data_IF_277366717706
#
_entry.id   IF_277366717706
#
_cell.length_a   1.000
_cell.length_b   1.000
_cell.length_c   1.000
_cell.angle_alpha   90.00
_cell.angle_beta   90.00
_cell.angle_gamma   90.00
#
_symmetry.space_group_name_H-M   'P 1'
#
loop_
_entity.id
_entity.type
_entity.pdbx_description
1 polymer ?
#
# COMPACT_ATOMS: atom_id res chain seq x y z
N UNK A 1 7.88 -21.87 -25.93
CA UNK A 1 7.49 -20.34 -26.49
C UNK A 1 6.22 -20.93 -26.52
N UNK A 2 4.57 -19.80 -26.23
CA UNK A 2 4.68 -18.55 -25.69
C UNK A 2 3.51 -18.37 -25.22
N UNK A 3 3.33 -18.21 -24.26
CA UNK A 3 1.82 -17.11 -23.70
C UNK A 3 0.45 -17.49 -24.28
N UNK A 4 -0.35 -17.63 -23.09
CA UNK A 4 -1.17 -16.87 -22.36
C UNK A 4 -2.37 -17.14 -22.86
N UNK A 5 -3.56 -16.84 -22.13
CA UNK A 5 -4.84 -16.02 -22.02
C UNK A 5 -5.46 -16.23 -20.69
N UNK A 6 -5.39 -15.40 -20.15
CA UNK A 6 -6.71 -14.86 -18.81
C UNK A 6 -7.76 -15.45 -19.65
N UNK A 7 -8.99 -16.10 -18.78
CA UNK A 7 -10.47 -16.19 -18.87
C UNK A 7 -10.99 -15.27 -17.35
N UNK A 8 -11.03 -14.36 -17.23
CA UNK A 8 -11.52 -13.93 -16.14
C UNK A 8 -13.16 -12.65 -16.52
N UNK A 9 -14.40 -13.55 -16.78
CA UNK A 9 -15.51 -13.05 -16.36
C UNK A 9 -15.61 -13.00 -14.91
N UNK A 10 -16.60 -12.55 -14.54
CA UNK A 10 -17.54 -11.70 -14.75
C UNK A 10 -17.90 -10.76 -13.08
N UNK A 11 -18.51 -9.64 -13.66
CA UNK A 11 -19.42 -9.14 -12.60
C UNK A 11 -20.88 -8.28 -14.02
N UNK A 12 -21.70 -9.27 -13.26
CA UNK A 12 -23.04 -9.06 -13.40
C UNK A 12 -23.28 -7.82 -13.09
N UNK A 13 -24.39 -7.06 -14.28
CA UNK A 13 -25.41 -6.15 -14.19
C UNK A 13 -26.24 -6.36 -15.24
N UNK A 14 -27.40 -6.67 -14.55
CA UNK A 14 -28.68 -7.54 -15.04
C UNK A 14 -29.57 -5.92 -15.15
N UNK A 15 -29.96 -5.63 -16.33
CA UNK A 15 -30.71 -5.06 -16.88
C UNK A 15 -31.38 -5.21 -18.09
N UNK A 16 -32.08 -5.63 -18.63
CA UNK A 16 -33.14 -5.81 -19.83
C UNK A 16 -33.86 -4.42 -20.53
N UNK A 17 -33.76 -3.93 -21.43
CA UNK A 17 -34.51 -3.17 -22.20
C UNK A 17 -34.39 -3.51 -23.59
N UNK A 18 -35.47 -3.80 -24.12
CA UNK A 18 -35.36 -4.05 -25.52
C UNK A 18 -35.42 -2.82 -26.41
N UNK A 19 -34.33 -2.26 -27.10
CA UNK A 19 -34.38 -1.48 -28.14
C UNK A 19 -33.49 -1.98 -29.32
N UNK A 20 -34.97 -1.43 -30.14
CA UNK A 20 -34.59 -2.14 -32.04
C UNK A 20 -32.83 -1.39 -32.46
N UNK A 21 -32.35 -2.34 -33.26
CA UNK A 21 -30.92 -1.54 -32.97
C UNK A 21 -30.94 -0.50 -33.70
N UNK A 22 -30.82 0.75 -34.04
CA UNK A 22 -30.95 1.81 -35.34
C UNK A 22 -29.96 1.64 -36.22
N UNK A 23 -31.07 1.38 -37.35
CA UNK A 23 -30.52 1.32 -38.65
C UNK A 23 -29.34 2.50 -38.46
N UNK A 24 -28.30 2.16 -39.04
CA UNK A 24 -27.13 3.57 -39.51
C UNK A 24 -27.46 3.98 -40.71
N UNK A 25 -27.37 5.55 -40.54
CA UNK A 25 -27.68 6.44 -41.52
C UNK A 25 -26.38 7.09 -41.57
N UNK A 26 -26.26 7.72 -42.72
CA UNK A 26 -24.95 8.46 -43.36
C UNK A 26 -25.36 9.91 -43.16
N UNK A 27 -24.82 11.14 -42.63
CA UNK A 27 -24.86 12.54 -42.69
C UNK A 27 -25.18 12.47 -44.03
N UNK A 28 -25.96 13.42 -44.42
CA UNK A 28 -26.62 13.89 -45.78
C UNK A 28 -25.37 15.06 -46.69
N UNK A 29 -24.72 14.46 -47.36
CA UNK A 29 -23.65 15.73 -47.98
C UNK A 29 -24.16 15.87 -49.43
N UNK A 30 -23.97 17.25 -50.00
CA UNK A 30 -25.07 17.85 -50.72
C UNK A 30 -25.66 17.00 -51.77
N UNK A 31 -26.81 17.53 -52.57
CA UNK A 31 -28.09 16.58 -53.58
C UNK A 31 -26.78 16.70 -54.66
N UNK A 32 -25.73 16.99 -55.08
CA UNK A 32 -25.36 17.03 -56.21
C UNK A 32 -23.98 16.20 -56.13
N UNK A 33 -23.17 15.78 -55.21
CA UNK A 33 -22.60 14.81 -55.30
C UNK A 33 -21.05 15.06 -55.57
N UNK A 34 -20.03 15.16 -54.68
CA UNK A 34 -18.85 15.37 -55.11
C UNK A 34 -18.56 14.33 -55.78
N UNK A 35 -17.86 14.59 -56.98
CA UNK A 35 -17.77 13.98 -58.22
C UNK A 35 -16.65 12.89 -57.79
N UNK A 36 -16.07 12.91 -56.39
CA UNK A 36 -15.33 11.80 -56.34
C UNK A 36 -15.98 11.59 -54.97
N UNK A 37 -17.24 11.02 -55.07
CA UNK A 37 -17.89 10.26 -53.91
C UNK A 37 -17.59 9.15 -53.11
N UNK A 38 -16.52 8.08 -53.71
CA UNK A 38 -15.77 7.09 -53.18
C UNK A 38 -14.67 7.56 -52.21
N UNK A 39 -13.84 8.85 -52.16
CA UNK A 39 -13.02 9.64 -51.75
C UNK A 39 -13.30 10.54 -50.50
N UNK A 40 -14.48 10.91 -51.00
CA UNK A 40 -15.16 12.44 -50.49
C UNK A 40 -16.13 12.83 -49.59
N UNK A 41 -16.69 11.55 -49.89
CA UNK A 41 -17.91 11.37 -48.88
C UNK A 41 -18.02 10.77 -48.13
N UNK A 42 -16.68 11.23 -46.45
CA UNK A 42 -15.82 11.03 -45.44
C UNK A 42 -15.69 9.79 -45.02
N UNK A 43 -15.45 8.43 -45.93
CA UNK A 43 -14.92 7.42 -46.01
C UNK A 43 -15.14 6.72 -44.65
N UNK A 44 -15.80 6.96 -43.53
CA UNK A 44 -15.68 6.80 -42.00
C UNK A 44 -16.86 5.73 -41.34
N UNK A 45 -16.67 5.79 -40.13
CA UNK A 45 -18.02 4.81 -39.56
C UNK A 45 -19.20 5.69 -39.62
N UNK A 46 -20.32 4.90 -40.16
CA UNK A 46 -21.34 4.54 -40.27
C UNK A 46 -22.35 5.86 -38.74
N UNK A 47 -22.96 6.12 -38.81
CA UNK A 47 -23.85 7.15 -37.56
C UNK A 47 -24.75 6.12 -37.12
N UNK A 48 -24.97 6.16 -35.82
CA UNK A 48 -24.41 6.92 -34.78
C UNK A 48 -23.16 6.47 -34.22
N UNK A 49 -22.26 7.50 -34.29
CA UNK A 49 -21.05 7.29 -33.96
C UNK A 49 -20.91 7.17 -32.59
N UNK A 50 -20.60 6.44 -31.36
CA UNK A 50 -20.65 6.40 -29.92
C UNK A 50 -19.11 6.51 -29.59
N UNK A 51 -18.32 7.03 -28.99
CA UNK A 51 -17.32 6.85 -28.01
C UNK A 51 -17.55 7.23 -26.35
N UNK A 52 -16.45 7.02 -25.80
CA UNK A 52 -16.63 7.00 -24.52
C UNK A 52 -15.67 7.56 -23.87
N UNK A 53 -16.48 8.66 -22.80
CA UNK A 53 -15.13 9.21 -21.87
C UNK A 53 -15.18 8.65 -20.18
N UNK A 54 -13.73 8.21 -19.55
CA UNK A 54 -13.80 7.66 -18.77
C UNK A 54 -13.52 9.18 -17.73
N UNK A 55 -14.21 8.86 -16.87
CA UNK A 55 -14.05 9.94 -15.53
C UNK A 55 -13.71 9.10 -14.77
N UNK A 56 -12.42 9.47 -14.16
CA UNK A 56 -11.36 8.82 -12.85
C UNK A 56 -11.20 9.83 -11.41
N UNK A 57 -11.53 8.98 -10.46
CA UNK A 57 -11.01 9.58 -8.91
C UNK A 57 -10.38 8.54 -8.30
N UNK A 58 -9.28 8.83 -7.32
CA UNK A 58 -8.78 7.37 -6.80
C UNK A 58 -9.16 8.39 -4.96
N UNK A 59 -9.01 7.68 -4.31
CA UNK A 59 -8.72 7.77 -2.77
C UNK A 59 -7.70 7.26 -1.98
N UNK A 60 -6.78 7.55 -1.59
CA UNK A 60 -5.75 6.71 -0.72
C UNK A 60 -4.78 6.17 -1.69
N UNK A 61 -4.02 5.13 -0.76
CA UNK A 61 -2.96 4.65 -1.50
C UNK A 61 -3.77 2.79 -1.77
N UNK A 62 -3.48 2.66 -3.04
CA UNK A 62 -4.50 1.54 -3.07
C UNK A 62 -3.29 0.75 -3.76
N UNK A 63 -2.00 0.60 -4.17
CA UNK A 63 -0.98 -0.08 -4.59
C UNK A 63 -1.00 -1.46 -3.57
N UNK A 64 -0.85 -2.46 -4.61
CA UNK A 64 -0.36 -3.89 -3.76
C UNK A 64 0.95 -3.85 -4.02
N UNK A 65 1.27 -4.52 -3.46
CA UNK A 65 2.91 -4.69 -3.03
C UNK A 65 3.46 -6.41 -4.11
N UNK A 66 2.55 -6.83 -4.81
CA UNK A 66 2.67 -7.88 -5.57
C UNK A 66 2.76 -9.20 -4.84
N UNK A 67 2.40 -8.92 -3.70
CA UNK A 67 2.74 -10.58 -3.07
C UNK A 67 1.48 -11.57 -3.26
N UNK A 68 1.39 -12.41 -2.96
CA UNK A 68 0.35 -13.66 -3.13
C UNK A 68 0.53 -15.03 -2.71
N UNK A 69 -0.21 -15.26 -2.20
CA UNK A 69 -0.88 -16.40 -0.93
C UNK A 69 -1.72 -17.10 -0.10
N UNK A 70 -1.44 -17.55 0.71
CA UNK A 70 -2.31 -18.07 1.73
C UNK A 70 -1.85 -17.06 3.23
N UNK A 71 -0.72 -17.06 3.20
CA UNK A 71 0.03 -16.23 4.18
C UNK A 71 0.86 -15.44 3.51
N UNK A 72 0.52 -14.28 3.58
CA UNK A 72 1.49 -12.81 2.81
C UNK A 72 1.23 -11.62 3.41
N UNK A 73 2.32 -10.80 3.40
CA UNK A 73 2.67 -9.58 3.33
C UNK A 73 2.09 -8.97 2.23
N UNK A 74 0.79 -8.02 3.01
CA UNK A 74 -0.04 -7.02 1.66
C UNK A 74 0.17 -6.09 1.94
N UNK A 75 0.33 -5.11 2.85
CA UNK A 75 0.65 -3.84 2.83
C UNK A 75 1.72 -3.38 3.66
N UNK A 76 2.07 -2.43 3.55
CA UNK A 76 3.14 -1.54 4.66
C UNK A 76 3.49 0.15 4.14
N UNK A 77 3.54 1.32 4.99
CA UNK A 77 4.20 2.07 4.80
C UNK A 77 4.77 2.21 3.41
N UNK A 78 4.44 2.76 1.88
CA UNK A 78 4.82 2.97 1.30
C UNK A 78 5.67 4.44 1.43
N UNK A 79 5.16 5.44 2.16
CA UNK A 79 5.97 6.87 1.96
C UNK A 79 5.77 7.43 4.04
N UNK A 80 6.72 7.62 3.82
CA UNK A 80 6.67 8.62 5.86
C UNK A 80 7.40 9.78 5.30
N UNK A 81 6.55 10.79 5.28
CA UNK A 81 6.71 12.29 5.35
C UNK A 81 6.49 12.64 6.31
N UNK A 82 8.31 13.54 6.56
CA UNK A 82 8.44 14.08 7.79
C UNK A 82 8.16 16.02 7.13
N UNK A 83 7.68 16.23 6.26
CA UNK A 83 7.73 17.08 5.83
C UNK A 83 9.14 18.34 5.38
N UNK A 84 8.78 19.62 4.83
CA UNK A 84 9.50 20.28 4.31
C UNK A 84 9.88 21.27 5.60
N UNK A 85 11.26 21.49 6.04
CA UNK A 85 11.62 22.34 7.13
C UNK A 85 12.51 23.48 6.63
N UNK A 86 12.89 24.36 7.43
CA UNK A 86 14.06 25.98 7.30
C UNK A 86 14.87 25.30 7.99
N UNK A 87 15.56 25.08 8.65
CA UNK A 87 16.69 24.27 9.56
C UNK A 87 16.20 23.09 9.98
N UNK A 88 17.77 22.88 10.70
CA UNK A 88 18.12 21.72 11.49
C UNK A 88 18.64 22.54 13.27
N UNK A 89 17.70 22.41 13.55
CA UNK A 89 18.02 22.73 15.05
C UNK A 89 18.16 21.57 15.97
N UNK A 90 19.60 21.76 16.90
CA UNK A 90 20.29 21.27 17.53
C UNK A 90 19.82 20.81 19.00
N UNK A 91 18.39 21.86 19.14
CA UNK A 91 17.48 21.59 20.51
C UNK A 91 16.51 20.79 20.11
N UNK A 92 16.03 20.46 19.11
CA UNK A 92 14.62 20.37 18.54
C UNK A 92 14.71 19.30 17.02
N UNK A 93 15.69 18.20 17.60
CA UNK A 93 15.70 17.24 16.33
C UNK A 93 14.92 16.47 16.02
N UNK A 94 13.43 16.32 16.76
CA UNK A 94 12.29 15.67 16.06
C UNK A 94 11.48 15.47 15.05
N UNK A 95 10.92 15.03 14.31
CA UNK A 95 10.20 15.29 13.21
C UNK A 95 8.88 14.49 12.84
N UNK A 96 8.10 14.21 12.90
CA UNK A 96 7.20 13.41 12.91
C UNK A 96 6.27 13.13 11.40
N UNK A 97 5.74 12.11 11.10
CA UNK A 97 5.73 11.64 9.64
C UNK A 97 3.94 12.30 9.23
N UNK A 98 3.25 13.29 10.52
CA UNK A 98 2.69 14.37 9.95
C UNK A 98 2.89 15.85 9.10
N UNK A 99 4.34 15.67 9.18
CA UNK A 99 5.35 16.31 8.09
C UNK A 99 5.10 17.75 9.30
N UNK A 100 5.77 17.53 11.05
CA UNK A 100 6.06 18.70 11.37
C UNK A 100 7.44 18.17 11.98
N UNK A 101 8.06 19.66 12.74
CA UNK A 101 8.77 19.57 13.81
C UNK A 101 8.13 20.32 14.97
N UNK A 102 7.65 19.40 16.12
CA UNK A 102 6.58 19.33 17.00
C UNK A 102 6.80 20.87 17.85
N UNK A 103 8.50 20.82 18.13
CA UNK A 103 8.61 21.32 18.68
C UNK A 103 9.17 22.87 18.57
N UNK A 104 9.54 23.12 17.22
CA UNK A 104 9.94 24.24 16.89
C UNK A 104 8.77 24.60 15.86
N UNK A 105 7.37 24.96 16.03
CA UNK A 105 6.52 25.14 14.38
C UNK A 105 6.69 25.86 13.65
N UNK A 106 7.21 26.68 13.75
CA UNK A 106 7.97 28.02 13.08
C UNK A 106 9.28 27.29 11.93
N UNK A 107 9.80 26.60 12.36
CA UNK A 107 10.32 25.62 11.36
C UNK A 107 9.98 24.90 10.59
N UNK A 108 8.59 24.65 10.21
CA UNK A 108 7.94 23.93 9.09
C UNK A 108 7.32 24.65 8.07
N UNK A 109 7.75 24.69 6.80
CA UNK A 109 7.42 25.59 5.60
C UNK A 109 6.48 24.51 5.03
N UNK A 110 6.46 23.20 4.69
CA UNK A 110 5.64 22.65 3.83
C UNK A 110 4.86 21.37 4.47
N UNK A 111 4.24 20.93 4.32
CA UNK A 111 3.48 19.50 4.94
C UNK A 111 4.28 18.42 4.35
N UNK A 112 4.78 18.51 3.16
CA UNK A 112 5.03 17.27 2.16
C UNK A 112 6.70 17.90 2.02
N UNK A 113 7.60 17.05 2.17
CA UNK A 113 9.08 16.57 2.06
C UNK A 113 9.66 17.02 0.54
N UNK A 114 8.43 17.22 -0.34
CA UNK A 114 8.17 17.28 -1.91
C UNK A 114 7.83 19.01 -2.13
N UNK A 115 7.59 19.20 -0.95
CA UNK A 115 7.35 20.65 -0.94
C UNK A 115 5.66 21.18 -1.32
N UNK A 116 5.22 20.27 -1.22
CA UNK A 116 3.13 19.80 -1.47
C UNK A 116 2.52 20.26 0.06
N UNK A 117 1.67 20.90 -0.27
CA UNK A 117 0.40 21.68 0.75
C UNK A 117 -0.11 20.68 1.36
N UNK A 118 0.30 18.93 1.67
CA UNK A 118 -0.53 18.20 2.12
C UNK A 118 0.50 16.73 2.57
N UNK A 119 0.54 17.06 3.02
CA UNK A 119 1.15 15.50 3.71
C UNK A 119 1.07 13.84 2.90
N UNK A 120 2.38 13.19 2.78
CA UNK A 120 2.08 12.62 2.06
C UNK A 120 2.21 11.09 2.41
N UNK A 121 1.99 11.11 4.11
CA UNK A 121 2.59 9.78 4.73
C UNK A 121 0.78 9.05 4.49
N UNK A 122 0.75 8.16 3.51
CA UNK A 122 -0.05 7.25 3.43
C UNK A 122 -0.89 6.77 4.68
N UNK A 123 -2.51 6.92 5.12
CA UNK A 123 -3.34 6.25 5.88
C UNK A 123 -4.13 5.33 5.98
N UNK A 124 -4.58 4.60 6.21
CA UNK A 124 -6.04 3.74 6.11
C UNK A 124 -6.98 4.39 6.38
N UNK A 125 -7.55 4.40 5.43
CA UNK A 125 -9.31 4.89 5.52
C UNK A 125 -10.22 3.67 5.40
N UNK A 126 -10.94 3.53 6.37
CA UNK A 126 -11.46 2.16 6.78
C UNK A 126 -12.91 2.43 7.68
N UNK A 127 -13.89 1.41 6.90
CA UNK A 127 -15.43 1.69 7.91
C UNK A 127 -15.47 0.21 8.39
N UNK A 128 -14.51 -0.46 8.46
CA UNK A 128 -14.61 -2.13 9.16
C UNK A 128 -14.72 -1.78 10.88
N UNK A 129 -15.47 -2.30 11.34
CA UNK A 129 -15.60 -2.27 13.15
C UNK A 129 -14.61 -3.11 13.52
N UNK A 130 -13.86 -3.79 13.01
CA UNK A 130 -12.63 -4.54 13.17
C UNK A 130 -11.31 -3.86 13.47
N UNK A 131 -11.23 -2.80 12.01
CA UNK A 131 -10.45 -2.29 11.94
C UNK A 131 -10.14 -0.66 12.42
N UNK A 132 -11.65 -0.41 13.39
CA UNK A 132 -11.36 1.09 14.21
C UNK A 132 -10.36 1.67 14.73
N UNK A 133 -9.61 0.58 15.16
CA UNK A 133 -8.76 0.70 16.09
C UNK A 133 -7.52 1.62 15.19
N UNK A 134 -7.48 1.16 14.24
CA UNK A 134 -5.95 1.28 13.26
C UNK A 134 -6.55 2.42 11.84
N UNK A 135 -7.28 2.84 12.04
CA UNK A 135 -8.22 3.88 10.74
C UNK A 135 -7.74 5.28 11.38
N UNK A 136 -6.92 6.06 9.85
CA UNK A 136 -6.43 7.55 10.53
C UNK A 136 -4.79 6.56 10.52
N UNK A 137 -4.36 5.10 10.63
CA UNK A 137 -3.08 5.19 10.77
C UNK A 137 -2.01 4.95 9.28
N UNK A 138 -1.08 5.12 9.33
CA UNK A 138 -0.12 4.77 8.38
C UNK A 138 0.34 3.12 9.03
N UNK A 139 0.44 2.14 8.12
CA UNK A 139 -0.12 0.60 8.69
C UNK A 139 0.62 -0.26 7.83
N UNK A 140 0.91 -1.33 8.44
CA UNK A 140 1.36 -3.02 7.75
C UNK A 140 0.02 -3.57 8.20
N UNK A 141 0.06 -4.40 7.02
CA UNK A 141 -1.09 -5.54 6.61
C UNK A 141 -0.45 -7.18 6.25
N UNK A 142 -0.50 -7.73 7.65
CA UNK A 142 -0.23 -9.12 7.07
C UNK A 142 -1.57 -9.99 6.98
N UNK A 143 -1.99 -10.93 5.72
CA UNK A 143 -3.00 -11.80 5.76
C UNK A 143 -2.72 -12.88 5.47
N UNK A 144 -3.67 -13.75 6.67
CA UNK A 144 -3.18 -15.09 6.62
C UNK A 144 -4.86 -15.62 6.70
N UNK A 145 -4.92 -16.72 5.39
CA UNK A 145 -5.99 -17.34 5.25
C UNK A 145 -5.71 -18.83 4.52
N UNK A 146 -4.74 -19.22 5.91
CA UNK A 146 -4.01 -20.42 5.46
C UNK A 146 -5.12 -21.69 6.18
N UNK A 147 -6.32 -21.45 6.73
CA UNK A 147 -7.03 -22.02 7.11
C UNK A 147 -8.53 -22.58 6.29
N UNK A 148 -8.79 -21.62 4.89
CA UNK A 148 -8.78 -22.11 3.50
C UNK A 148 -7.97 -23.14 2.53
N UNK A 149 -7.12 -23.41 3.44
CA UNK A 149 -6.10 -24.80 2.27
C UNK A 149 -6.88 -26.13 2.89
N UNK A 150 -6.95 -26.31 1.40
CA UNK A 150 -7.79 -27.92 1.28
C UNK A 150 -6.93 -28.95 1.13
N UNK A 151 -6.64 -29.63 1.83
CA UNK A 151 -5.50 -30.92 1.73
C UNK A 151 -6.83 -32.01 1.50
N UNK A 152 -6.44 -32.56 0.56
CA UNK A 152 -7.10 -33.95 -0.30
C UNK A 152 -6.49 -35.01 -0.37
N UNK A 153 -6.68 -35.88 -0.44
CA UNK A 153 -6.25 -37.55 -0.86
C UNK A 153 -4.68 -37.44 -1.49
N UNK A 154 -4.83 -36.66 -2.75
CA UNK A 154 -3.61 -36.67 -3.83
C UNK A 154 -3.17 -34.78 -3.04
N UNK A 155 -3.36 -34.48 -2.28
CA UNK A 155 -2.65 -33.36 -2.10
C UNK A 155 -2.30 -33.09 -0.55
N UNK A 156 -1.78 -33.87 0.15
CA UNK A 156 -1.82 -33.47 1.58
C UNK A 156 -1.43 -32.20 1.94
N UNK A 157 -1.84 -32.13 3.75
CA UNK A 157 -1.10 -30.79 3.47
C UNK A 157 0.58 -30.97 3.69
N UNK A 158 1.23 -30.01 3.40
CA UNK A 158 3.13 -30.47 3.53
C UNK A 158 2.81 -30.92 5.13
N UNK A 159 4.06 -31.42 5.05
CA UNK A 159 4.81 -31.61 6.43
C UNK A 159 5.16 -30.28 7.55
N UNK A 160 4.31 -30.46 8.38
CA UNK A 160 4.19 -29.27 9.59
C UNK A 160 3.30 -28.25 8.74
N UNK A 161 2.35 -28.52 8.25
CA UNK A 161 0.80 -27.43 8.01
C UNK A 161 -0.25 -28.18 8.31
N UNK A 162 -1.13 -27.15 8.68
CA UNK A 162 -2.62 -27.66 9.52
C UNK A 162 -3.95 -26.85 8.91
N UNK A 163 -4.85 -27.37 9.08
CA UNK A 163 -6.00 -26.38 8.47
C UNK A 163 -5.87 -25.24 9.08
N UNK A 164 -5.39 -24.99 10.10
CA UNK A 164 -4.93 -23.78 10.79
C UNK A 164 -4.40 -22.43 10.31
N UNK A 165 -4.87 -21.35 11.17
CA UNK A 165 -3.71 -20.19 10.45
C UNK A 165 -2.24 -20.63 10.99
N UNK A 166 -1.37 -19.99 10.81
CA UNK A 166 0.20 -20.40 10.47
C UNK A 166 0.59 -19.62 12.04
N UNK A 167 2.20 -19.81 12.09
CA UNK A 167 2.71 -19.12 12.81
C UNK A 167 3.65 -18.53 11.74
N UNK A 168 3.88 -16.97 12.31
CA UNK A 168 4.97 -16.02 11.43
C UNK A 168 5.44 -14.80 11.89
N UNK A 169 6.07 -14.22 11.39
CA UNK A 169 6.76 -12.52 12.31
C UNK A 169 6.78 -11.61 10.90
N UNK A 170 6.50 -10.59 11.49
CA UNK A 170 6.81 -9.52 10.87
C UNK A 170 7.69 -8.31 11.47
N UNK A 171 9.13 -8.20 10.20
CA UNK A 171 9.70 -7.48 10.89
C UNK A 171 10.34 -6.07 9.98
N UNK A 172 10.59 -4.97 10.47
CA UNK A 172 11.13 -3.97 9.69
C UNK A 172 12.69 -3.58 10.14
N UNK A 173 13.21 -3.45 8.95
CA UNK A 173 15.14 -3.14 8.88
C UNK A 173 15.53 -1.73 8.07
N UNK A 174 16.24 -0.97 8.50
CA UNK A 174 17.05 0.10 7.34
C UNK A 174 17.63 -0.69 6.80
N UNK A 175 17.72 -0.14 5.48
CA UNK A 175 18.17 -1.01 4.08
C UNK A 175 19.17 0.38 3.82
N UNK A 176 19.12 1.38 4.51
CA UNK A 176 20.43 2.84 3.78
C UNK A 176 20.07 3.96 4.98
N UNK A 177 21.60 4.69 5.15
CA UNK A 177 21.25 5.59 5.70
C UNK A 177 20.51 7.32 5.09
N UNK A 178 20.22 7.90 5.89
CA UNK A 178 19.51 9.05 5.85
C UNK A 178 20.34 9.44 4.51
N UNK A 179 19.90 10.05 3.09
CA UNK A 179 21.10 10.56 2.02
C UNK A 179 20.36 11.24 1.43
N UNK A 180 20.91 12.17 1.26
CA UNK A 180 20.14 13.46 0.02
C UNK A 180 20.03 13.09 -1.39
N UNK A 181 19.10 13.62 -2.29
CA UNK A 181 18.68 12.85 -3.58
C UNK A 181 19.16 13.75 -4.37
N UNK A 182 19.77 13.35 -5.22
CA UNK A 182 20.14 14.55 -6.69
C UNK A 182 18.62 15.35 -6.80
N UNK A 183 18.76 16.89 -7.32
CA UNK A 183 18.01 17.74 -7.40
C UNK A 183 17.34 17.75 -9.02
N UNK A 184 18.51 16.98 -9.40
CA UNK A 184 18.31 16.87 -11.29
C UNK A 184 17.34 15.57 -11.60
N UNK A 185 17.48 14.43 -10.54
CA UNK A 185 16.88 13.40 -10.59
C UNK A 185 16.84 12.72 -9.19
N UNK A 186 15.26 13.19 -8.48
CA UNK A 186 15.35 12.94 -7.14
C UNK A 186 15.02 10.98 -7.32
N UNK A 187 15.40 10.12 -7.99
CA UNK A 187 15.42 8.56 -8.01
C UNK A 187 17.08 8.59 -7.56
N UNK A 188 18.14 9.10 -8.13
CA UNK A 188 19.43 9.08 -8.23
C UNK A 188 20.22 9.58 -6.27
N UNK A 189 20.87 8.99 -5.28
CA UNK A 189 21.18 9.26 -4.03
C UNK A 189 22.71 10.12 -4.70
N UNK A 190 22.98 10.95 -3.70
CA UNK A 190 24.13 11.88 -3.40
C UNK A 190 25.18 11.22 -2.57
N UNK A 191 26.45 11.57 -2.57
CA UNK A 191 27.12 11.21 -1.58
C UNK A 191 26.88 11.54 -0.20
N UNK A 192 25.93 12.69 -0.30
CA UNK A 192 25.66 13.73 1.13
C UNK A 192 24.84 12.63 1.99
N UNK A 193 25.12 12.44 3.25
CA UNK A 193 24.80 11.37 4.34
C UNK A 193 24.60 11.87 5.52
N UNK A 194 23.46 11.68 6.33
CA UNK A 194 22.91 12.15 7.68
C UNK A 194 23.21 10.74 8.32
N UNK A 195 24.27 10.37 9.45
CA UNK A 195 24.76 8.93 10.00
C UNK A 195 23.92 9.27 11.24
N UNK A 196 23.26 8.21 11.87
CA UNK A 196 22.96 8.19 13.42
C UNK A 196 21.66 9.44 13.40
N UNK A 197 21.07 8.83 12.05
CA UNK A 197 19.24 9.54 12.11
C UNK A 197 18.68 8.45 12.18
N UNK A 198 17.92 8.23 13.41
CA UNK A 198 17.25 7.74 13.63
C UNK A 198 15.16 7.08 13.59
N UNK A 199 15.23 6.12 13.02
CA UNK A 199 13.46 6.19 12.99
C UNK A 199 13.12 5.24 14.11
N UNK A 200 11.60 5.96 14.39
CA UNK A 200 10.85 4.95 15.75
C UNK A 200 9.32 5.36 15.53
N UNK A 201 8.64 4.36 15.92
CA UNK A 201 7.67 4.47 15.85
C UNK A 201 6.87 3.48 17.34
N UNK A 202 5.87 4.47 17.69
CA UNK A 202 5.09 4.02 19.21
C UNK A 202 4.22 3.85 19.01
N UNK A 203 3.58 3.67 20.05
CA UNK A 203 2.17 3.15 20.29
C UNK A 203 1.38 2.03 19.08
N UNK A 204 2.00 0.95 18.80
CA UNK A 204 1.59 -0.11 17.99
C UNK A 204 0.20 -0.38 17.90
N UNK A 205 -1.29 -0.28 17.13
CA UNK A 205 -2.07 -0.13 16.86
C UNK A 205 -2.33 -1.42 16.30
N UNK A 206 -3.47 -2.10 16.80
CA UNK A 206 -3.83 -3.17 16.22
C UNK A 206 -5.20 -3.52 15.75
N UNK A 207 -6.12 -4.13 14.31
CA UNK A 207 -7.26 -4.32 14.09
C UNK A 207 -7.20 -5.72 13.24
N UNK A 208 -7.96 -6.39 13.60
CA UNK A 208 -8.24 -7.56 12.55
C UNK A 208 -9.30 -7.76 11.93
N UNK A 209 -9.53 -8.42 10.86
CA UNK A 209 -11.03 -8.34 9.95
C UNK A 209 -10.68 -9.47 8.91
N UNK A 210 -12.10 -10.12 9.10
CA UNK A 210 -12.33 -11.37 8.84
C UNK A 210 -12.92 -11.19 6.74
N UNK A 211 -12.91 -9.64 7.08
CA UNK A 211 -13.43 -9.58 5.38
C UNK A 211 -12.36 -9.06 4.64
N UNK A 212 -11.14 -9.89 4.34
CA UNK A 212 -10.39 -9.59 3.57
C UNK A 212 -10.29 -9.01 2.57
N UNK A 213 -11.07 -9.72 1.58
CA UNK A 213 -11.65 -9.11 0.04
C UNK A 213 -11.79 -7.65 0.42
N UNK A 214 -12.70 -7.04 1.23
CA UNK A 214 -12.98 -6.04 1.50
C UNK A 214 -12.11 -4.72 1.70
N UNK A 215 -11.08 -4.99 2.42
CA UNK A 215 -9.24 -4.71 2.80
C UNK A 215 -9.11 -4.65 1.83
N UNK A 216 -8.45 -5.80 0.82
CA UNK A 216 -7.43 -5.37 0.06
C UNK A 216 -7.95 -5.50 -1.07
N UNK A 217 -9.35 -5.22 -1.47
CA UNK A 217 -9.45 -5.71 -2.82
C UNK A 217 -9.35 -6.43 -4.15
N UNK A 218 -7.99 -7.11 -3.48
CA UNK A 218 -7.80 -8.30 -4.31
C UNK A 218 -8.44 -9.31 -4.51
N UNK A 219 -8.47 -9.61 -6.02
CA UNK A 219 -9.06 -10.68 -6.60
C UNK A 219 -8.60 -12.34 -5.80
N UNK A 220 -7.74 -12.48 -5.44
CA UNK A 220 -7.01 -13.48 -4.56
C UNK A 220 -7.68 -13.72 -3.33
N UNK A 221 -8.53 -12.84 -2.95
CA UNK A 221 -8.59 -12.83 -1.42
C UNK A 221 -10.70 -13.44 -1.52
N UNK A 222 -10.69 -13.00 -2.99
CA UNK A 222 -12.36 -12.97 -2.92
C UNK A 222 -12.95 -14.25 -2.66
N UNK A 223 -12.65 -15.52 -2.62
CA UNK A 223 -12.88 -16.72 -2.25
C UNK A 223 -12.76 -16.88 -0.72
N UNK A 224 -11.77 -15.96 -0.10
CA UNK A 224 -11.93 -16.22 1.74
C UNK A 224 -13.20 -17.07 2.82
N UNK A 225 -13.32 -17.95 3.05
CA UNK A 225 -14.45 -18.23 3.97
C UNK A 225 -13.99 -18.15 5.21
N UNK A 226 -14.27 -17.15 5.78
CA UNK A 226 -14.11 -16.84 7.28
C UNK A 226 -14.87 -17.79 8.27
N UNK A 227 -16.02 -18.75 7.64
CA UNK A 227 -16.47 -19.45 8.50
C UNK A 227 -15.24 -21.00 8.51
N UNK A 228 -14.48 -20.89 7.96
CA UNK A 228 -13.28 -21.87 8.49
C UNK A 228 -12.47 -21.29 9.74
N UNK A 229 -11.97 -22.34 10.58
CA UNK A 229 -10.95 -22.43 11.25
C UNK A 229 -12.14 -21.66 12.32
N UNK A 230 -11.04 -21.09 13.65
CA UNK A 230 -12.03 -20.48 14.89
C UNK A 230 -10.76 -18.80 14.65
N UNK A 231 -11.37 -17.99 14.65
CA UNK A 231 -10.77 -16.80 14.26
C UNK A 231 -9.76 -15.97 15.71
N UNK A 232 -8.67 -16.31 16.04
CA UNK A 232 -8.06 -15.61 16.95
C UNK A 232 -7.16 -14.49 16.77
N UNK A 233 -7.11 -13.30 17.32
CA UNK A 233 -6.01 -12.01 17.14
C UNK A 233 -4.89 -12.64 17.64
N UNK A 234 -3.97 -12.07 17.02
CA UNK A 234 -2.49 -12.06 17.47
C UNK A 234 -2.41 -11.51 18.55
N UNK A 235 -1.83 -12.00 19.86
CA UNK A 235 -1.93 -11.95 21.21
C UNK A 235 -0.70 -10.41 21.65
N UNK A 236 -1.25 -9.51 22.57
CA UNK A 236 -1.12 -8.85 22.91
C UNK A 236 0.99 -8.53 22.83
N UNK A 237 1.09 -9.77 23.50
CA UNK A 237 2.68 -10.32 23.77
C UNK A 237 3.09 -10.40 22.96
N UNK A 238 2.46 -10.52 21.26
CA UNK A 238 3.12 -10.84 19.98
C UNK A 238 3.20 -9.33 19.78
N UNK A 239 3.48 -8.55 19.88
CA UNK A 239 2.91 -7.23 19.06
C UNK A 239 3.94 -6.19 19.85
N UNK A 240 4.96 -5.45 19.57
CA UNK A 240 5.70 -4.93 19.76
C UNK A 240 5.43 -2.92 19.68
N UNK A 241 4.72 -2.76 20.85
CA UNK A 241 4.30 -1.64 21.11
C UNK A 241 4.97 -0.56 20.78
N UNK A 242 6.32 -0.59 20.76
CA UNK A 242 7.61 0.49 20.11
C UNK A 242 8.70 0.29 19.94
N UNK A 243 9.19 0.78 18.82
CA UNK A 243 10.49 0.24 18.26
C UNK A 243 11.04 1.15 17.42
N UNK A 244 12.50 0.38 17.15
CA UNK A 244 12.99 2.08 16.41
C UNK A 244 14.54 1.13 15.87
N UNK A 245 14.81 1.65 14.88
CA UNK A 245 16.00 1.47 14.28
C UNK A 245 16.79 2.88 13.79
N UNK A 246 18.54 2.99 13.81
CA UNK A 246 19.20 3.59 13.59
C UNK A 246 18.91 3.31 11.70
N UNK A 247 18.84 4.18 10.96
CA UNK A 247 19.14 4.76 9.83
C UNK A 247 20.63 4.61 8.86
N UNK A 248 20.73 3.18 8.72
CA UNK A 248 21.79 2.55 8.08
C UNK A 248 22.13 1.59 7.27
N UNK A 249 22.91 1.60 6.18
CA UNK A 249 22.98 0.31 5.64
C UNK A 249 22.90 -0.67 6.28
N UNK A 250 22.57 -2.10 5.83
CA UNK A 250 22.83 -3.12 6.55
C UNK A 250 21.55 -3.40 8.17
N UNK A 251 21.04 -2.42 8.26
CA UNK A 251 20.14 -2.46 9.53
C UNK A 251 19.88 -3.97 10.11
N UNK A 252 19.95 -3.88 11.82
CA UNK A 252 19.18 -5.13 12.39
C UNK A 252 17.66 -5.14 11.80
N UNK A 253 17.10 -6.45 11.48
CA UNK A 253 15.53 -6.45 11.60
C UNK A 253 15.22 -6.54 13.17
N UNK A 254 14.20 -5.93 13.02
CA UNK A 254 13.22 -5.44 14.65
C UNK A 254 11.83 -6.08 14.45
N UNK A 255 11.70 -6.74 15.31
CA UNK A 255 10.33 -7.23 15.16
C UNK A 255 9.40 -6.27 15.46
N UNK A 256 8.62 -6.33 14.61
CA UNK A 256 7.16 -5.62 15.21
C UNK A 256 5.90 -6.41 15.38
N UNK A 257 5.46 -8.03 14.79
CA UNK A 257 4.58 -8.64 15.42
C UNK A 257 4.61 -9.90 15.15
N UNK A 258 4.64 -10.92 15.58
CA UNK A 258 4.49 -12.29 15.68
C UNK A 258 3.05 -13.16 16.09
N UNK A 259 2.39 -13.85 14.94
CA UNK A 259 0.94 -14.93 15.42
C UNK A 259 1.94 -15.98 15.72
N UNK A 260 1.78 -17.02 16.97
CA UNK A 260 1.83 -18.29 17.26
C UNK A 260 0.54 -18.96 15.93
N UNK A 261 1.16 -20.31 16.31
CA UNK A 261 -0.06 -21.39 15.81
C UNK A 261 -1.17 -21.10 16.07
N UNK A 262 -2.28 -20.94 14.96
CA UNK A 262 -3.97 -20.54 14.97
C UNK A 262 -4.15 -19.36 15.43
N UNK A 263 -3.05 -18.52 15.36
CA UNK A 263 -3.33 -16.77 15.50
C UNK A 263 -3.54 -16.31 14.33
N UNK A 264 -4.23 -14.98 14.69
CA UNK A 264 -4.12 -14.08 12.93
C UNK A 264 -4.51 -14.55 12.19
N UNK A 265 -5.75 -14.91 11.89
CA UNK A 265 -6.39 -15.53 11.00
C UNK A 265 -7.07 -14.47 9.99
N UNK A 266 -7.19 -14.43 9.36
CA UNK A 266 -8.00 -13.36 8.13
C UNK A 266 -7.04 -12.09 7.72
N UNK A 267 -7.41 -10.63 8.13
CA UNK A 267 -6.06 -9.52 7.57
C UNK A 267 -5.55 -8.85 9.18
N UNK A 268 -4.74 -9.04 9.57
CA UNK A 268 -3.79 -8.33 11.00
C UNK A 268 -3.68 -6.78 10.27
N UNK A 269 -3.83 -6.06 10.80
CA UNK A 269 -3.57 -4.89 10.80
C UNK A 269 -2.81 -3.88 11.84
N UNK A 270 -1.61 -3.59 11.54
CA UNK A 270 -0.30 -3.02 12.77
C UNK A 270 -0.95 -1.33 11.95
N UNK A 271 -1.21 -0.49 12.93
CA UNK A 271 -0.85 0.80 12.38
C UNK A 271 -0.09 1.84 13.60
N UNK A 272 0.04 3.05 13.03
CA UNK A 272 0.83 4.27 13.77
C UNK A 272 0.17 5.15 13.39
N UNK A 273 -0.28 6.17 14.58
CA UNK A 273 -0.66 7.60 14.25
C UNK A 273 0.30 8.01 13.33
N UNK A 274 0.41 9.09 12.53
CA UNK A 274 1.35 9.87 11.74
C UNK A 274 2.36 10.61 12.44
N UNK A 275 1.87 11.35 13.93
CA UNK A 275 2.08 11.83 14.74
C UNK A 275 3.46 10.82 15.95
N UNK A 276 3.17 9.74 15.89
CA UNK A 276 3.96 8.57 16.82
C UNK A 276 4.82 8.15 15.66
N UNK A 277 5.17 8.34 14.88
CA UNK A 277 5.99 7.61 13.51
C UNK A 277 7.03 9.24 13.54
N UNK A 278 8.57 8.81 14.50
CA UNK A 278 9.49 10.21 14.53
C UNK A 278 10.57 9.70 13.46
N UNK A 279 11.11 10.89 12.73
CA UNK A 279 12.29 10.36 12.40
C UNK A 279 13.30 11.84 13.64
N UNK A 280 14.20 10.92 14.30
CA UNK A 280 15.27 11.53 14.88
C UNK A 280 16.16 12.25 14.01
N UNK A 281 16.78 13.47 14.12
CA UNK A 281 18.04 14.11 13.95
C UNK A 281 19.51 13.87 14.70
N UNK A 282 20.14 13.36 14.16
CA UNK A 282 21.69 13.39 15.23
C UNK A 282 22.16 14.79 15.52
N UNK A 283 22.52 15.41 16.65
CA UNK A 283 22.91 16.72 17.15
C UNK A 283 24.32 16.98 16.14
N UNK A 284 24.61 17.90 15.74
CA UNK A 284 25.49 18.57 14.39
C UNK A 284 25.43 18.23 13.66
N UNK A 285 24.21 17.46 13.12
CA UNK A 285 24.28 17.01 11.41
C UNK A 285 24.22 18.15 10.20
N UNK A 286 24.95 18.19 9.63
CA UNK A 286 25.05 19.42 8.44
C UNK A 286 23.99 18.97 7.56
N UNK A 287 23.06 19.50 7.35
CA UNK A 287 22.39 19.83 5.84
C UNK A 287 21.99 20.88 5.34
N UNK A 288 22.19 20.32 4.24
CA UNK A 288 22.16 22.01 2.65
C UNK A 288 20.25 21.65 2.24
N UNK A 289 20.38 22.31 1.30
CA UNK A 289 18.80 22.49 0.71
C UNK A 289 18.81 21.16 -0.33
N UNK A 290 18.29 20.04 0.04
CA UNK A 290 17.78 19.01 -0.68
C UNK A 290 16.80 18.34 0.42
N UNK A 291 16.56 16.93 -0.42
CA UNK A 291 15.50 15.92 -0.18
C UNK A 291 15.94 15.07 0.74
N UNK A 292 16.20 14.37 1.70
CA UNK A 292 16.81 12.80 2.17
C UNK A 292 16.01 12.25 2.56
N UNK A 293 16.19 10.82 2.00
CA UNK A 293 15.60 9.70 1.89
C UNK A 293 16.49 8.75 2.58
N UNK A 294 15.69 7.48 3.30
CA UNK A 294 16.41 6.26 3.61
C UNK A 294 15.34 5.37 2.96
N UNK A 295 15.52 3.99 2.45
CA UNK A 295 14.82 2.75 3.00
C UNK A 295 14.49 1.84 3.32
N UNK A 296 13.29 1.33 3.37
CA UNK A 296 12.83 0.06 5.01
C UNK A 296 12.80 -1.21 3.88
N UNK A 297 13.20 -2.18 4.95
CA UNK A 297 12.33 -3.53 4.13
C UNK A 297 11.79 -3.78 5.05
N UNK A 298 10.39 -4.23 4.94
CA UNK A 298 9.48 -5.49 5.58
C UNK A 298 9.66 -6.48 5.28
N UNK A 299 9.80 -7.54 6.53
CA UNK A 299 9.86 -9.39 6.00
C UNK A 299 8.81 -9.52 7.12
N UNK A 300 8.07 -10.45 6.13
CA UNK A 300 6.89 -11.70 6.62
C UNK A 300 7.57 -12.89 6.22
N UNK A 301 8.43 -13.45 7.80
CA UNK A 301 8.87 -15.06 8.08
C UNK A 301 7.66 -16.28 8.30
N UNK A 302 7.72 -17.26 8.29
CA UNK A 302 7.24 -18.15 8.71
C UNK A 302 8.55 -19.21 9.25
N UNK A 303 8.10 -19.64 10.42
CA UNK A 303 9.10 -20.82 10.78
C UNK A 303 8.50 -22.61 10.74
N UNK A 304 7.92 -22.70 9.60
CA UNK A 304 7.44 -23.83 8.85
C UNK A 304 8.29 -23.81 7.48
N UNK A 305 9.34 -24.74 7.64
CA UNK A 305 10.01 -24.87 5.77
C UNK A 305 9.48 -26.00 5.49
#
# INVERSE_FOLDING_TARGET
MKFTKLTSSVLAGATMLSILAPTASFAATSTAGSKDATTNDNGGTALPQTDKTVAGISFGDNSDNGNTGYLRLQMVPHTLDFGNHKILDDTKLDFTADGKNTALPTNNLKASYEGGKTNETAVLNTQDDGLKAVNGTAWATVVDKQVTRVASATTPFHEGTTDQAGSWKLSVKSDDALTAMNNADPSEKTDEVIEGAKLSFANTQYGQTQKVYELTKDTQDSNYDASKGTPKEVSASGITTNFSTPLAADGADIQVASAADGEGQGANVFGWAPKDIKLTMPAGANVTNAIYKANLTWTLTSDVA
#
